data_IF_181554282371
#
_entry.id   IF_181554282371
#
_cell.length_a   1.000
_cell.length_b   1.000
_cell.length_c   1.000
_cell.angle_alpha   90.00
_cell.angle_beta   90.00
_cell.angle_gamma   90.00
#
_symmetry.space_group_name_H-M   'P 1'
#
loop_
_entity.id
_entity.type
_entity.pdbx_description
1 polymer ?
#
# COMPACT_ATOMS: atom_id res chain seq x y z
N UNK A 1 -4.79 12.71 -7.21
CA UNK A 1 -5.08 13.82 -6.68
C UNK A 1 -4.47 14.44 -4.95
N UNK A 2 -4.13 15.72 -5.40
CA UNK A 2 -4.02 16.44 -4.23
C UNK A 2 -4.99 15.99 -3.15
N UNK A 3 -4.34 15.86 -1.73
CA UNK A 3 -5.35 15.41 -0.55
C UNK A 3 -6.33 16.88 -0.30
N UNK A 4 -6.79 17.19 0.43
CA UNK A 4 -7.48 18.40 1.19
C UNK A 4 -6.49 18.79 1.90
N UNK A 5 -7.19 20.55 1.86
CA UNK A 5 -6.20 21.76 2.83
C UNK A 5 -5.68 21.17 3.72
N UNK A 6 -6.17 21.07 4.54
CA UNK A 6 -5.83 20.17 5.73
C UNK A 6 -4.84 19.23 6.10
N UNK A 7 -4.59 18.24 5.01
CA UNK A 7 -3.85 17.21 4.56
C UNK A 7 -2.89 17.83 3.86
N UNK A 8 -2.64 18.47 3.18
CA UNK A 8 -1.80 19.46 2.25
C UNK A 8 -0.78 20.87 3.81
N UNK A 9 -1.56 20.88 4.29
CA UNK A 9 -0.47 21.83 5.56
C UNK A 9 -0.06 20.58 6.17
N UNK A 10 -1.01 19.72 6.87
CA UNK A 10 -0.07 18.87 7.62
C UNK A 10 1.46 18.23 6.91
N UNK A 11 0.75 17.91 5.43
CA UNK A 11 2.25 17.53 5.20
C UNK A 11 3.53 18.08 4.83
N UNK A 12 2.89 19.82 4.42
CA UNK A 12 4.00 20.83 4.68
C UNK A 12 4.82 21.29 5.69
N UNK A 13 4.03 20.69 6.93
CA UNK A 13 4.84 20.90 7.88
C UNK A 13 5.64 19.86 8.76
N UNK A 14 5.02 18.69 8.30
CA UNK A 14 5.82 17.29 7.92
C UNK A 14 7.42 17.90 7.20
N UNK A 15 7.49 18.12 5.69
CA UNK A 15 8.13 18.40 4.80
C UNK A 15 9.22 20.06 5.43
N UNK A 16 8.77 20.69 6.22
CA UNK A 16 9.79 21.75 7.49
C UNK A 16 10.10 20.97 8.08
N UNK A 17 9.94 20.07 8.75
CA UNK A 17 10.39 19.30 9.96
C UNK A 17 11.13 18.52 9.39
N UNK A 18 11.28 17.56 8.81
CA UNK A 18 12.41 17.25 8.01
C UNK A 18 13.47 18.02 7.41
N UNK A 19 13.64 18.63 6.82
CA UNK A 19 14.60 19.89 6.67
C UNK A 19 14.99 20.67 7.62
N UNK A 20 14.46 20.61 8.88
CA UNK A 20 15.12 21.21 10.30
C UNK A 20 15.81 20.35 10.54
N UNK A 21 15.16 18.57 10.91
CA UNK A 21 15.76 18.05 11.40
C UNK A 21 16.91 16.93 10.98
N UNK A 22 16.87 17.04 9.32
CA UNK A 22 17.32 15.87 8.32
C UNK A 22 17.55 14.54 8.34
N UNK A 23 16.08 14.32 9.19
CA UNK A 23 15.99 12.76 9.10
C UNK A 23 14.43 12.45 8.69
N UNK A 24 13.53 11.82 8.16
CA UNK A 24 13.01 11.44 7.62
C UNK A 24 11.40 10.58 9.10
N UNK A 25 10.21 10.51 8.92
CA UNK A 25 9.58 10.43 10.11
C UNK A 25 9.89 8.64 10.32
N UNK A 26 10.84 8.20 9.09
CA UNK A 26 10.77 6.26 10.26
C UNK A 26 12.87 6.39 11.07
N UNK A 27 12.55 8.06 11.21
CA UNK A 27 14.40 8.30 11.55
C UNK A 27 15.81 8.12 10.70
N UNK A 28 15.45 7.96 9.08
CA UNK A 28 16.33 7.55 8.52
C UNK A 28 17.01 8.60 7.95
N UNK A 29 18.15 8.99 7.82
CA UNK A 29 18.89 11.01 7.36
C UNK A 29 18.28 10.88 5.83
N UNK A 30 17.41 12.09 5.68
CA UNK A 30 17.17 12.72 4.51
C UNK A 30 18.36 13.15 3.80
N UNK A 31 18.46 12.80 2.55
CA UNK A 31 18.76 12.68 1.11
C UNK A 31 19.71 14.19 1.16
N UNK A 32 20.37 14.10 0.47
CA UNK A 32 20.66 15.75 -0.43
C UNK A 32 19.73 16.22 -1.56
N UNK A 33 19.41 14.74 -2.30
CA UNK A 33 18.91 15.38 -3.41
C UNK A 33 17.17 15.50 -3.01
N UNK A 34 16.61 14.96 -2.22
CA UNK A 34 15.21 14.99 -1.21
C UNK A 34 15.14 16.29 -0.46
N UNK A 35 16.27 17.09 0.03
CA UNK A 35 16.37 17.68 1.05
C UNK A 35 16.10 19.46 -0.15
N UNK A 36 16.86 18.95 -1.33
CA UNK A 36 16.61 20.09 -2.28
C UNK A 36 15.12 20.15 -2.41
N UNK A 37 14.54 19.13 -2.87
CA UNK A 37 13.62 18.70 -3.83
C UNK A 37 12.24 19.55 -2.48
N UNK A 38 12.18 18.75 -1.13
CA UNK A 38 11.64 19.11 -0.07
C UNK A 38 11.33 20.90 0.13
N UNK A 39 12.95 21.85 0.04
CA UNK A 39 12.78 23.21 0.26
C UNK A 39 12.08 23.90 -0.80
N UNK A 40 12.11 23.54 -2.05
CA UNK A 40 11.75 24.03 -3.22
C UNK A 40 9.65 23.47 -2.80
N UNK A 41 9.61 22.67 -2.84
CA UNK A 41 8.11 22.37 -1.89
C UNK A 41 7.36 23.23 -1.04
N UNK A 42 8.26 22.90 -0.18
CA UNK A 42 7.85 23.99 1.07
C UNK A 42 7.95 25.43 0.84
N UNK A 43 8.74 26.26 -0.20
CA UNK A 43 8.71 27.29 -0.90
C UNK A 43 7.65 27.77 -2.19
N UNK A 44 6.89 26.82 -2.42
CA UNK A 44 5.98 26.80 -3.50
C UNK A 44 4.93 26.37 -2.71
N UNK A 45 4.61 26.22 -1.60
CA UNK A 45 3.23 25.60 -1.20
C UNK A 45 2.36 26.85 -1.03
N UNK A 46 1.06 26.70 -1.61
CA UNK A 46 -0.06 27.35 -0.95
C UNK A 46 -1.35 26.61 -0.81
N UNK A 47 -1.95 26.98 0.24
CA UNK A 47 -3.01 26.29 1.11
C UNK A 47 -4.56 26.73 -0.29
N UNK A 48 -4.57 27.44 -0.46
CA UNK A 48 -5.55 27.74 -1.47
C UNK A 48 -5.44 26.93 -2.68
N UNK A 49 -4.32 26.69 -3.23
CA UNK A 49 -4.38 25.46 -4.14
C UNK A 49 -4.96 24.36 -4.05
N UNK A 50 -5.26 23.94 -3.00
CA UNK A 50 -6.13 22.21 -2.52
C UNK A 50 -7.37 22.86 -2.45
N UNK A 51 -8.30 21.92 -2.49
CA UNK A 51 -9.61 21.96 -2.05
C UNK A 51 -10.19 21.78 -0.89
N UNK A 52 -11.15 22.22 0.11
CA UNK A 52 -11.42 22.20 1.44
C UNK A 52 -11.90 20.72 2.16
N UNK A 53 -12.51 20.01 0.71
CA UNK A 53 -13.00 18.64 0.73
C UNK A 53 -13.05 18.31 -0.35
N UNK A 54 -13.13 16.91 -0.91
CA UNK A 54 -13.18 16.38 -1.86
C UNK A 54 -14.66 15.55 -1.71
N UNK A 55 -15.52 15.61 -2.96
CA UNK A 55 -16.70 14.57 -3.03
C UNK A 55 -16.61 13.47 -3.74
N UNK A 56 -16.99 12.54 -2.08
CA UNK A 56 -17.18 11.16 -2.25
C UNK A 56 -16.56 10.61 -3.48
N UNK A 57 -17.79 10.96 -4.53
CA UNK A 57 -17.60 10.12 -5.88
C UNK A 57 -15.90 10.28 -6.29
N UNK A 58 -15.36 11.69 -5.97
CA UNK A 58 -13.94 11.40 -6.83
C UNK A 58 -13.00 10.52 -5.51
N UNK A 59 -12.95 10.96 -3.91
CA UNK A 59 -12.78 10.02 -3.52
C UNK A 59 -12.65 8.40 -3.77
N UNK A 60 -13.90 7.84 -4.07
CA UNK A 60 -14.04 6.80 -4.29
C UNK A 60 -12.92 5.98 -5.56
N UNK A 61 -13.28 7.12 -6.07
CA UNK A 61 -12.30 6.42 -7.71
C UNK A 61 -10.65 6.65 -7.72
N UNK A 62 -10.39 7.02 -6.35
CA UNK A 62 -9.05 7.13 -6.28
C UNK A 62 -8.52 5.70 -5.76
N UNK A 63 -6.81 5.20 -6.56
CA UNK A 63 -6.14 3.83 -6.13
C UNK A 63 -5.80 4.24 -4.82
N UNK A 64 -5.89 2.86 -4.30
CA UNK A 64 -5.42 3.10 -2.64
C UNK A 64 -4.03 2.63 -2.59
N UNK A 65 -3.42 2.87 -3.54
CA UNK A 65 -2.33 2.87 -3.38
C UNK A 65 -1.27 3.91 -3.59
N UNK A 66 -1.20 4.32 -4.71
CA UNK A 66 -1.00 5.82 -5.26
C UNK A 66 -1.81 7.14 -5.12
N UNK A 67 -3.14 7.17 -4.72
CA UNK A 67 -4.18 7.97 -4.60
C UNK A 67 -4.42 8.79 -5.83
N UNK A 68 -4.51 7.99 -6.85
CA UNK A 68 -4.67 9.17 -8.27
C UNK A 68 -5.59 8.49 -8.58
N UNK A 69 -6.96 9.45 -9.59
CA UNK A 69 -7.93 8.23 -10.23
C UNK A 69 -7.38 7.52 -10.84
N UNK A 70 -7.53 6.22 -10.74
CA UNK A 70 -7.41 5.32 -11.89
C UNK A 70 -8.00 4.85 -12.87
N UNK A 71 -7.56 4.85 -14.02
CA UNK A 71 -7.98 5.04 -15.35
C UNK A 71 -9.09 3.85 -15.73
N UNK A 72 -8.66 2.58 -14.50
CA UNK A 72 -9.01 1.50 -14.55
C UNK A 72 -10.93 2.32 -14.42
N UNK A 73 -11.26 3.06 -13.16
CA UNK A 73 -12.79 3.37 -12.82
C UNK A 73 -13.25 3.91 -14.03
N UNK A 74 -12.69 4.42 -15.06
CA UNK A 74 -13.27 4.73 -16.68
C UNK A 74 -13.26 3.55 -17.37
N UNK A 75 -12.73 2.57 -17.39
CA UNK A 75 -12.90 1.36 -18.04
C UNK A 75 -13.26 -0.18 -17.74
N UNK A 76 -13.22 -0.21 -16.77
CA UNK A 76 -13.41 -1.42 -15.51
C UNK A 76 -15.30 -1.71 -15.34
N UNK A 77 -15.48 -2.67 -16.10
CA UNK A 77 -16.39 -3.99 -15.91
C UNK A 77 -17.03 -3.77 -14.59
N UNK A 78 -18.34 -3.75 -13.92
CA UNK A 78 -19.45 -3.62 -13.01
C UNK A 78 -19.22 -3.85 -11.55
N UNK A 79 -17.78 -4.64 -11.08
CA UNK A 79 -16.93 -5.39 -10.37
C UNK A 79 -16.21 -4.06 -9.43
N UNK A 80 -15.75 -3.71 -9.76
CA UNK A 80 -14.69 -2.60 -8.89
C UNK A 80 -14.75 -0.78 -8.77
N UNK A 81 -15.94 -0.48 -8.92
CA UNK A 81 -16.70 0.87 -8.93
C UNK A 81 -16.25 1.49 -8.04
N UNK A 82 -16.51 0.90 -6.69
CA UNK A 82 -16.30 1.43 -4.86
C UNK A 82 -14.77 1.34 -4.70
N UNK A 83 -14.42 1.70 -3.85
CA UNK A 83 -13.39 1.42 -3.06
C UNK A 83 -13.57 0.63 -2.02
N UNK A 84 -14.55 0.17 -1.60
CA UNK A 84 -14.91 -1.13 -1.00
C UNK A 84 -14.78 -2.37 -1.57
N UNK A 85 -15.04 -2.39 -2.77
CA UNK A 85 -14.85 -3.56 -3.50
C UNK A 85 -13.58 -3.79 -3.74
N UNK A 86 -12.25 -2.56 -4.23
CA UNK A 86 -11.42 -2.17 -4.28
C UNK A 86 -10.47 -2.91 -3.06
N UNK A 87 -10.62 -2.83 -1.97
CA UNK A 87 -10.09 -2.97 -0.64
C UNK A 87 -10.16 -4.83 -0.50
N UNK A 88 -11.64 -4.94 -0.72
CA UNK A 88 -11.65 -6.27 -0.01
C UNK A 88 -10.54 -7.16 -1.03
N UNK A 89 -10.13 -6.91 -1.90
CA UNK A 89 -9.09 -7.75 -2.54
C UNK A 89 -7.71 -7.99 -1.62
N UNK A 90 -7.70 -7.35 -0.48
CA UNK A 90 -6.26 -7.31 -0.21
C UNK A 90 -6.44 -7.96 1.72
N UNK A 91 -7.39 -8.36 1.77
CA UNK A 91 -8.19 -8.61 3.24
C UNK A 91 -8.36 -9.99 3.22
N UNK A 92 -7.34 -10.91 3.59
CA UNK A 92 -7.64 -12.44 3.79
C UNK A 92 -8.34 -12.36 5.33
N UNK A 93 -8.96 -13.14 5.28
CA UNK A 93 -10.03 -13.57 6.09
C UNK A 93 -9.20 -14.43 7.46
N UNK A 94 -9.59 -14.35 8.70
CA UNK A 94 -8.85 -14.87 9.71
C UNK A 94 -8.99 -16.38 9.52
N UNK A 95 -10.11 -16.41 9.22
CA UNK A 95 -10.70 -18.56 9.24
C UNK A 95 -9.33 -18.89 7.87
N UNK A 96 -9.17 -17.95 6.86
CA UNK A 96 -8.55 -18.56 5.57
C UNK A 96 -6.69 -18.44 6.30
N UNK A 97 -6.45 -17.94 7.04
CA UNK A 97 -5.07 -17.64 7.61
C UNK A 97 -4.90 -19.01 8.10
N UNK A 98 -6.12 -19.43 9.22
CA UNK A 98 -5.44 -20.49 9.86
C UNK A 98 -5.82 -21.67 9.08
N UNK A 99 -6.74 -21.61 7.81
CA UNK A 99 -6.51 -22.99 6.86
C UNK A 99 -5.85 -23.11 6.20
N UNK A 100 -4.98 -22.01 5.45
CA UNK A 100 -3.33 -21.61 5.25
C UNK A 100 -2.09 -22.40 6.44
N UNK A 101 -2.30 -21.64 7.23
CA UNK A 101 -1.60 -22.10 8.16
C UNK A 101 -1.40 -23.46 8.72
N UNK A 102 -2.46 -24.12 8.61
CA UNK A 102 -2.85 -25.83 8.84
C UNK A 102 -2.11 -26.35 7.54
N UNK A 103 -2.56 -26.08 6.48
CA UNK A 103 -2.40 -26.14 5.11
C UNK A 103 -0.94 -27.21 5.18
N UNK A 104 -0.50 -25.53 4.99
CA UNK A 104 1.70 -25.52 4.66
C UNK A 104 2.09 -25.84 6.20
N UNK A 105 1.69 -26.78 7.21
CA UNK A 105 2.41 -26.83 8.30
C UNK A 105 3.57 -26.00 8.95
N UNK A 106 2.87 -24.89 9.27
CA UNK A 106 4.16 -23.53 9.60
C UNK A 106 5.31 -23.50 8.52
N UNK A 107 5.59 -24.12 7.16
CA UNK A 107 6.27 -23.69 6.86
C UNK A 107 5.97 -23.04 5.37
N UNK A 108 7.44 -22.24 5.34
CA UNK A 108 7.01 -21.52 3.81
C UNK A 108 7.15 -21.83 2.49
N UNK A 109 6.30 -22.14 1.87
CA UNK A 109 6.26 -22.11 0.77
C UNK A 109 6.91 -21.91 -0.70
N UNK A 110 7.94 -21.16 -0.16
CA UNK A 110 9.26 -20.66 -1.11
C UNK A 110 10.62 -21.46 -0.77
N UNK A 111 10.94 -21.57 0.52
CA UNK A 111 12.13 -21.83 0.53
C UNK A 111 11.89 -23.50 2.10
N UNK A 112 10.88 -23.47 2.19
CA UNK A 112 10.91 -25.07 2.53
C UNK A 112 10.99 -24.73 4.33
N UNK A 113 11.86 -23.54 4.82
CA UNK A 113 11.74 -23.25 5.91
C UNK A 113 10.23 -23.53 6.73
N UNK A 114 11.10 -24.13 8.33
CA UNK A 114 10.27 -24.20 9.33
C UNK A 114 9.75 -22.61 10.03
N UNK A 115 8.68 -21.50 10.25
CA UNK A 115 8.26 -20.60 10.75
C UNK A 115 7.85 -20.89 11.99
N UNK A 116 8.37 -19.51 13.09
CA UNK A 116 7.61 -19.21 13.90
C UNK A 116 6.68 -18.19 14.08
N UNK A 117 5.60 -18.08 14.71
CA UNK A 117 4.26 -17.40 14.64
C UNK A 117 4.42 -15.65 14.14
N UNK A 118 5.73 -15.31 14.65
CA UNK A 118 6.07 -14.08 14.56
C UNK A 118 6.92 -14.27 12.59
N UNK A 119 7.47 -15.36 12.20
CA UNK A 119 8.04 -15.09 11.01
C UNK A 119 7.04 -15.39 9.58
N UNK A 120 5.36 -15.46 10.32
CA UNK A 120 4.54 -16.08 9.05
C UNK A 120 3.97 -14.72 8.45
N UNK A 121 4.09 -14.46 7.27
CA UNK A 121 3.31 -14.07 6.24
C UNK A 121 2.62 -14.82 5.33
N UNK A 122 1.13 -13.58 4.45
CA UNK A 122 0.44 -14.73 4.40
C UNK A 122 0.77 -14.17 2.31
N UNK A 123 1.06 -14.49 1.49
CA UNK A 123 1.64 -14.03 0.21
C UNK A 123 0.32 -14.62 -0.88
N UNK A 124 0.02 -13.28 -2.10
CA UNK A 124 -1.27 -14.07 -2.71
C UNK A 124 -0.49 -14.38 -3.54
N UNK A 125 -0.29 -15.66 -4.22
CA UNK A 125 0.62 -16.56 -5.44
C UNK A 125 -0.04 -15.36 -6.58
N UNK A 126 -1.54 -15.12 -7.14
CA UNK A 126 -1.91 -14.64 -8.45
C UNK A 126 -1.98 -13.13 -7.12
N UNK A 127 -1.22 -12.29 -7.55
CA UNK A 127 -1.18 -10.88 -6.98
C UNK A 127 -2.67 -10.42 -7.01
N UNK A 128 -3.86 -9.38 -6.62
CA UNK A 128 -4.86 -8.68 -6.46
C UNK A 128 -4.50 -7.86 -7.76
N UNK A 129 -3.90 -7.28 -7.87
CA UNK A 129 -3.44 -6.28 -8.98
C UNK A 129 -3.76 -6.80 -10.38
N UNK A 130 -3.62 -8.12 -10.52
CA UNK A 130 -3.69 -9.30 -10.96
C UNK A 130 -4.95 -10.51 -11.44
N UNK A 131 -5.94 -9.59 -10.73
CA UNK A 131 -7.18 -10.65 -10.50
C UNK A 131 -7.26 -11.68 -9.74
N UNK A 132 -5.93 -11.85 -8.61
CA UNK A 132 -6.10 -12.49 -7.33
C UNK A 132 -7.19 -12.38 -6.30
N UNK A 133 -7.85 -13.84 -6.41
CA UNK A 133 -8.58 -14.04 -4.76
C UNK A 133 -8.05 -13.65 -3.45
N UNK A 134 -8.39 -13.80 -2.42
CA UNK A 134 -8.14 -14.09 -0.61
C UNK A 134 -8.62 -15.33 -0.21
N UNK A 135 -8.82 -16.22 -1.44
CA UNK A 135 -9.29 -17.57 -1.59
C UNK A 135 -8.22 -18.48 -0.83
N UNK A 136 -8.08 -19.55 0.12
CA UNK A 136 -7.55 -20.30 0.47
C UNK A 136 -6.31 -21.01 -0.52
N UNK A 137 -6.76 -21.14 -1.72
CA UNK A 137 -6.09 -21.49 -2.92
C UNK A 137 -5.10 -20.72 -3.59
N UNK A 138 -5.26 -19.68 -3.36
CA UNK A 138 -4.49 -18.66 -3.88
C UNK A 138 -3.18 -17.65 -2.42
N UNK A 139 -3.62 -18.06 -1.69
CA UNK A 139 -2.75 -17.90 -0.22
C UNK A 139 -1.87 -18.49 -0.36
N UNK A 140 -0.33 -17.80 0.22
CA UNK A 140 0.78 -19.08 0.71
C UNK A 140 1.39 -18.70 1.78
N UNK A 141 1.59 -19.46 2.47
CA UNK A 141 2.31 -18.86 4.23
C UNK A 141 4.02 -18.66 3.16
N UNK A 142 4.05 -17.88 3.50
CA UNK A 142 6.04 -17.33 3.50
C UNK A 142 6.41 -17.10 4.37
N UNK A 143 8.04 -16.51 4.64
CA UNK A 143 8.85 -16.15 5.66
C UNK A 143 9.00 -14.48 5.31
N UNK A 144 9.49 -13.54 6.13
CA UNK A 144 9.11 -12.28 5.69
C UNK A 144 10.54 -12.37 5.14
N UNK A 145 11.98 -13.02 4.55
CA UNK A 145 13.08 -12.73 4.14
C UNK A 145 12.22 -12.88 2.43
N UNK A 146 11.70 -14.45 1.94
CA UNK A 146 11.10 -14.83 1.20
C UNK A 146 9.79 -13.83 0.09
N UNK A 147 8.96 -12.98 1.14
CA UNK A 147 8.16 -12.09 0.88
C UNK A 147 8.70 -10.54 0.54
N UNK A 148 9.38 -10.38 0.92
CA UNK A 148 10.17 -9.26 0.87
C UNK A 148 10.78 -9.20 -0.84
N UNK A 149 11.63 -10.58 -0.62
CA UNK A 149 12.35 -10.72 -2.00
C UNK A 149 11.46 -10.95 -3.41
N UNK A 150 10.02 -10.83 -3.31
CA UNK A 150 9.07 -10.92 -4.15
C UNK A 150 8.86 -10.26 -4.87
N UNK A 151 8.50 -9.02 -4.97
CA UNK A 151 8.59 -7.48 -5.51
C UNK A 151 6.82 -7.77 -5.85
N UNK A 152 6.05 -7.07 -6.43
CA UNK A 152 5.06 -7.43 -7.74
C UNK A 152 4.98 -8.37 -8.90
N UNK A 153 5.71 -9.54 -8.30
CA UNK A 153 6.37 -10.84 -9.45
C UNK A 153 5.29 -12.15 -9.14
N UNK A 154 4.59 -12.40 -10.35
CA UNK A 154 3.92 -13.67 -10.48
C UNK A 154 5.10 -14.69 -10.12
N UNK A 155 5.42 -15.83 -9.13
CA UNK A 155 6.54 -16.69 -9.22
C UNK A 155 5.45 -17.77 -9.06
N UNK A 156 5.26 -18.40 -10.34
CA UNK A 156 4.51 -19.78 -10.50
C UNK A 156 5.31 -20.97 -9.99
#
# INVERSE_FOLDING_TARGET
MPGTRDEAIRHHEYLKECLRTGRLADGRRLDPKKRGEFSRRVNKFKPDDYPVTIPLAIAEMQCSVFGHICPVVFSAESFTESEQLRRIGRYIPFRTKIRVVRRDNYTCQHCNKHLQDNEVEFDHIIPISKGGSSEEHNIRLTCHECNADKSDRVQI
#
